data_IF_476530891515
#
_entry.id   IF_476530891515
#
_cell.length_a   1.000
_cell.length_b   1.000
_cell.length_c   1.000
_cell.angle_alpha   90.00
_cell.angle_beta   90.00
_cell.angle_gamma   90.00
#
_symmetry.space_group_name_H-M   'P 1'
#
loop_
_entity.id
_entity.type
_entity.pdbx_description
1 polymer ?
#
# COMPACT_ATOMS: atom_id res chain seq x y z
N UNK A 1 26.54 1.96 -7.32
CA UNK A 1 25.83 0.95 -7.84
C UNK A 1 25.53 0.77 -9.01
N UNK A 2 25.54 -0.36 -9.71
CA UNK A 2 25.45 -0.51 -10.71
C UNK A 2 23.97 -0.29 -11.47
N UNK A 3 23.19 0.14 -12.46
CA UNK A 3 21.51 -0.67 -12.80
C UNK A 3 21.58 -0.01 -14.53
N UNK A 4 21.16 -1.06 -14.86
CA UNK A 4 20.69 -1.72 -16.08
C UNK A 4 19.19 -1.65 -16.30
N UNK A 5 18.41 -0.85 -17.15
CA UNK A 5 17.00 -0.41 -17.34
C UNK A 5 17.12 -1.11 -18.91
N UNK A 6 16.15 -1.48 -19.26
CA UNK A 6 15.91 -2.35 -20.50
C UNK A 6 14.70 -1.96 -20.80
N UNK A 7 13.97 -1.48 -22.06
CA UNK A 7 12.67 -0.96 -22.56
C UNK A 7 12.05 0.16 -22.22
N UNK A 8 13.19 1.60 -22.26
CA UNK A 8 13.06 2.53 -21.90
C UNK A 8 12.84 2.86 -23.41
N UNK A 9 11.74 3.64 -23.91
CA UNK A 9 11.31 4.42 -25.09
C UNK A 9 12.60 5.12 -25.43
N UNK A 10 13.24 5.20 -26.37
CA UNK A 10 14.06 5.71 -27.08
C UNK A 10 14.01 7.25 -27.01
N UNK A 11 12.95 8.18 -27.70
CA UNK A 11 12.50 9.12 -27.86
C UNK A 11 12.43 9.73 -26.21
N UNK A 12 11.62 9.18 -25.23
CA UNK A 12 11.19 9.69 -23.99
C UNK A 12 12.83 10.12 -23.09
N UNK A 13 13.73 8.52 -23.63
CA UNK A 13 15.19 8.67 -22.86
C UNK A 13 15.79 10.25 -23.25
N UNK A 14 15.96 10.34 -24.65
CA UNK A 14 16.45 11.85 -25.00
C UNK A 14 15.72 12.77 -24.36
N UNK A 15 14.73 12.45 -24.65
CA UNK A 15 13.67 14.06 -23.72
C UNK A 15 14.18 14.40 -22.42
N UNK A 16 14.58 13.09 -21.66
CA UNK A 16 14.96 13.54 -20.51
C UNK A 16 16.53 13.92 -20.32
N UNK A 17 17.30 13.22 -20.94
CA UNK A 17 18.47 13.38 -20.53
C UNK A 17 18.61 15.08 -21.39
N UNK A 18 18.00 15.74 -22.41
CA UNK A 18 18.31 17.08 -22.86
C UNK A 18 17.35 17.86 -21.81
N UNK A 19 16.06 17.57 -20.43
CA UNK A 19 16.31 18.42 -19.80
C UNK A 19 17.23 18.76 -18.59
N UNK A 20 17.65 17.35 -18.60
CA UNK A 20 18.86 17.14 -17.37
C UNK A 20 20.37 18.30 -17.60
N UNK A 21 20.40 18.12 -18.74
CA UNK A 21 21.32 19.18 -19.54
C UNK A 21 21.28 20.29 -19.55
N UNK A 22 19.87 21.44 -19.93
CA UNK A 22 19.16 22.12 -19.74
C UNK A 22 19.35 22.87 -18.10
N UNK A 23 19.22 21.77 -17.30
CA UNK A 23 19.23 21.89 -16.21
C UNK A 23 20.75 21.97 -15.12
N UNK A 24 21.95 22.01 -16.32
CA UNK A 24 22.95 21.39 -15.61
C UNK A 24 23.11 20.52 -15.04
N UNK A 25 22.20 19.26 -14.94
CA UNK A 25 22.69 17.91 -14.25
C UNK A 25 22.98 16.98 -14.91
N UNK A 26 23.62 15.95 -14.01
CA UNK A 26 23.69 14.99 -14.95
C UNK A 26 23.00 13.70 -15.15
N UNK A 27 22.38 12.77 -16.06
CA UNK A 27 22.21 11.73 -16.15
C UNK A 27 21.43 11.07 -14.59
N UNK A 28 22.21 10.77 -13.73
CA UNK A 28 22.46 10.11 -12.92
C UNK A 28 21.71 11.22 -12.10
N UNK A 29 22.15 12.18 -11.29
CA UNK A 29 21.78 13.04 -10.57
C UNK A 29 20.00 13.75 -11.11
N UNK A 30 19.73 13.80 -12.52
CA UNK A 30 18.16 14.08 -12.69
C UNK A 30 17.66 12.95 -12.22
N UNK A 31 17.91 11.39 -12.76
CA UNK A 31 17.52 10.40 -12.37
C UNK A 31 17.42 9.96 -10.67
N UNK A 32 18.13 10.53 -9.91
CA UNK A 32 18.45 10.38 -8.60
C UNK A 32 17.23 11.38 -8.36
N UNK A 33 17.11 12.62 -8.29
CA UNK A 33 15.96 13.69 -8.19
C UNK A 33 14.60 12.87 -8.85
N UNK A 34 14.03 12.89 -9.51
CA UNK A 34 13.03 12.24 -10.39
C UNK A 34 12.89 10.85 -9.14
N UNK A 35 13.92 10.12 -8.51
CA UNK A 35 13.58 8.61 -7.90
C UNK A 35 13.20 9.28 -6.44
N UNK A 36 13.92 10.59 -6.26
CA UNK A 36 13.53 11.06 -4.80
C UNK A 36 12.31 11.85 -4.92
N UNK A 37 11.79 12.96 -5.64
CA UNK A 37 10.91 13.54 -5.84
C UNK A 37 9.35 12.29 -5.96
N UNK A 38 9.60 10.79 -6.55
CA UNK A 38 8.81 9.93 -6.37
C UNK A 38 8.48 9.81 -5.06
N UNK A 39 9.52 9.46 -4.32
CA UNK A 39 9.36 8.57 -3.17
C UNK A 39 9.11 10.05 -1.82
N UNK A 40 9.30 11.22 -2.37
CA UNK A 40 9.14 11.84 -1.32
C UNK A 40 7.49 12.43 -1.79
N UNK A 41 7.39 12.33 -2.93
CA UNK A 41 5.25 12.84 -3.62
C UNK A 41 4.72 11.36 -3.29
N UNK A 42 4.88 10.67 -2.52
CA UNK A 42 4.32 9.16 -1.61
C UNK A 42 4.43 10.32 -0.01
N UNK A 43 4.80 10.97 0.51
CA UNK A 43 4.94 11.74 1.51
C UNK A 43 3.71 12.50 1.27
N UNK A 44 3.49 12.99 0.13
CA UNK A 44 2.29 13.91 -0.50
C UNK A 44 1.36 12.36 -0.59
N UNK A 45 1.20 11.64 -0.05
CA UNK A 45 0.64 10.12 -0.54
C UNK A 45 -0.98 10.03 -0.06
N UNK A 46 -1.85 9.97 -0.80
CA UNK A 46 -3.47 9.60 -0.33
C UNK A 46 -3.34 9.47 0.73
N UNK A 47 -4.77 9.17 1.33
CA UNK A 47 -4.51 8.22 2.91
C UNK A 47 -4.51 6.99 2.60
N UNK A 48 -4.75 6.89 1.11
CA UNK A 48 -4.68 4.77 1.51
C UNK A 48 -2.95 4.92 1.14
N UNK A 49 -2.12 5.77 0.45
CA UNK A 49 -0.13 5.27 0.57
C UNK A 49 -0.06 5.80 1.95
N UNK A 50 -0.30 6.58 2.47
CA UNK A 50 -0.02 6.73 4.14
C UNK A 50 -0.65 5.47 5.09
N UNK A 51 -1.32 5.07 4.73
CA UNK A 51 -2.63 3.92 5.79
C UNK A 51 -1.51 2.25 5.40
N UNK A 52 -1.21 2.30 3.63
CA UNK A 52 -0.32 0.90 2.92
C UNK A 52 1.12 1.23 3.76
N UNK A 53 1.81 2.63 3.93
CA UNK A 53 3.10 2.75 4.05
C UNK A 53 2.97 2.07 5.77
N UNK A 54 1.80 2.29 6.52
CA UNK A 54 1.76 2.40 8.10
C UNK A 54 1.87 0.48 8.04
N UNK A 55 0.45 0.30 7.29
CA UNK A 55 0.61 -1.94 7.24
C UNK A 55 2.02 -2.49 7.63
N UNK A 56 2.66 -1.71 5.72
CA UNK A 56 4.06 -2.09 6.05
C UNK A 56 4.90 -2.48 7.01
N UNK A 57 5.25 -0.75 7.73
CA UNK A 57 6.24 -1.14 8.91
C UNK A 57 5.24 -1.96 10.13
N UNK A 58 3.91 -1.96 10.15
CA UNK A 58 3.88 -2.68 10.93
C UNK A 58 3.27 -4.36 11.18
N UNK A 59 3.65 -5.10 9.78
CA UNK A 59 3.43 -6.55 9.34
C UNK A 59 4.31 -7.34 10.49
N UNK A 60 5.03 -7.17 10.69
CA UNK A 60 6.00 -7.59 11.74
C UNK A 60 5.46 -8.07 12.53
N UNK A 61 4.67 -7.08 13.29
CA UNK A 61 3.87 -7.14 14.48
C UNK A 61 2.21 -7.78 14.27
N UNK A 62 1.76 -8.02 13.39
CA UNK A 62 0.26 -8.65 13.05
C UNK A 62 0.00 -9.54 13.42
N UNK A 63 1.43 -10.70 13.81
CA UNK A 63 1.31 -12.11 14.17
C UNK A 63 0.51 -11.96 15.35
N UNK A 64 0.91 -11.34 16.39
CA UNK A 64 0.35 -10.94 17.73
C UNK A 64 -1.02 -10.49 17.66
N UNK A 65 -1.75 -10.61 16.83
CA UNK A 65 -3.59 -10.06 16.89
C UNK A 65 -4.53 -11.05 15.36
N UNK A 66 -3.62 -12.18 15.52
CA UNK A 66 -4.19 -13.55 14.95
C UNK A 66 -5.89 -13.33 15.67
N UNK A 67 -6.68 -13.17 14.58
CA UNK A 67 -8.15 -13.37 14.47
C UNK A 67 -8.78 -12.12 14.45
N UNK A 68 -8.03 -11.40 14.76
CA UNK A 68 -8.74 -9.93 15.16
C UNK A 68 -8.77 -8.84 13.80
N UNK A 69 -9.57 -7.98 13.37
CA UNK A 69 -9.49 -6.93 12.54
C UNK A 69 -8.72 -6.20 13.44
N UNK A 70 -7.11 -5.36 12.44
CA UNK A 70 -6.46 -4.65 12.51
C UNK A 70 -6.96 -3.17 11.88
N UNK A 71 -6.62 -2.38 12.33
CA UNK A 71 -6.96 -1.02 11.25
C UNK A 71 -6.37 0.01 11.50
N UNK A 72 -5.85 0.43 9.97
CA UNK A 72 -4.86 1.81 10.18
C UNK A 72 -5.41 2.67 9.09
N UNK A 73 -5.44 3.74 9.92
CA UNK A 73 -5.95 4.97 9.17
C UNK A 73 -4.99 6.62 9.48
N UNK A 74 -4.92 7.10 8.74
CA UNK A 74 -4.30 8.59 9.14
C UNK A 74 -2.68 8.08 9.27
N UNK A 75 -2.53 7.30 8.46
CA UNK A 75 -0.82 6.56 8.32
C UNK A 75 -0.40 6.12 9.36
N UNK A 76 -1.17 5.89 10.46
CA UNK A 76 -0.72 4.91 11.73
C UNK A 76 -1.97 3.78 12.06
N UNK A 77 -1.06 3.11 12.63
CA UNK A 77 -2.20 1.83 13.67
C UNK A 77 -2.76 2.59 14.61
N UNK A 78 -4.14 2.28 14.16
CA UNK A 78 -5.81 2.85 15.03
C UNK A 78 -6.01 1.58 16.32
N UNK A 79 -5.98 0.62 16.18
CA UNK A 79 -6.21 -0.66 16.94
C UNK A 79 -6.47 -2.40 16.30
N UNK A 80 -7.03 -2.80 17.12
CA UNK A 80 -7.33 -4.35 16.92
C UNK A 80 -8.45 -4.44 17.60
N UNK A 81 -9.31 -4.88 16.73
CA UNK A 81 -10.60 -5.36 16.84
C UNK A 81 -11.16 -7.29 16.84
N UNK A 82 -12.04 -7.34 17.79
CA UNK A 82 -12.64 -8.83 17.50
C UNK A 82 -13.89 -8.76 16.24
N UNK A 83 -14.59 -7.58 16.58
CA UNK A 83 -16.00 -7.24 15.68
C UNK A 83 -15.72 -6.08 14.72
N UNK A 84 -16.76 -6.17 13.86
CA UNK A 84 -16.29 -5.36 12.71
C UNK A 84 -17.05 -4.04 12.98
N UNK A 85 -17.78 -4.60 13.84
CA UNK A 85 -18.88 -3.49 14.23
C UNK A 85 -17.95 -2.14 15.44
N UNK A 86 -16.81 -2.78 16.03
CA UNK A 86 -16.27 -1.98 16.67
C UNK A 86 -15.35 -1.36 16.23
N UNK A 87 -15.04 -1.69 15.02
CA UNK A 87 -14.12 -1.09 13.97
C UNK A 87 -14.83 0.49 13.27
N UNK A 88 -16.45 -0.08 13.04
CA UNK A 88 -17.01 1.10 12.31
C UNK A 88 -17.53 2.38 13.74
N UNK A 89 -17.44 1.78 15.14
CA UNK A 89 -17.64 2.95 15.97
C UNK A 89 -15.94 3.68 16.23
N UNK A 90 -14.74 2.62 15.90
CA UNK A 90 -13.60 3.93 16.62
C UNK A 90 -13.37 4.78 15.02
N UNK A 91 -13.68 4.14 13.66
CA UNK A 91 -13.53 5.17 12.66
C UNK A 91 -14.68 6.44 12.85
N UNK A 92 -15.68 6.39 13.22
CA UNK A 92 -16.42 7.51 13.77
C UNK A 92 -16.32 8.21 14.77
N UNK A 93 -15.52 7.66 15.74
CA UNK A 93 -15.39 8.36 17.05
C UNK A 93 -14.15 8.92 16.62
N UNK A 94 -13.13 8.94 15.42
CA UNK A 94 -11.92 9.71 14.92
C UNK A 94 -12.41 10.58 14.24
N UNK A 95 -11.64 11.80 15.07
CA UNK A 95 -11.44 13.15 14.14
C UNK A 95 -10.26 13.48 13.96
N UNK A 96 -9.83 14.33 12.72
CA UNK A 96 -10.79 14.14 11.67
C UNK A 96 -11.35 13.14 11.29
N UNK A 97 -12.16 13.06 10.61
CA UNK A 97 -13.06 11.12 10.17
C UNK A 97 -12.24 11.18 8.98
N UNK A 98 -11.74 9.69 8.79
CA UNK A 98 -11.07 9.62 7.75
C UNK A 98 -11.71 9.58 6.91
N UNK A 99 -11.21 9.65 5.43
CA UNK A 99 -11.32 9.22 4.40
C UNK A 99 -11.69 7.80 3.68
N UNK A 100 -10.27 7.13 4.26
CA UNK A 100 -9.87 6.15 3.95
C UNK A 100 -9.15 5.33 5.18
N UNK A 101 -9.41 3.93 5.46
CA UNK A 101 -9.05 3.49 6.37
C UNK A 101 -8.93 1.61 5.58
N UNK A 102 -8.02 1.43 5.71
CA UNK A 102 -7.05 -0.31 5.73
C UNK A 102 -7.54 -0.60 6.64
N UNK A 103 -8.48 -1.91 6.46
CA UNK A 103 -9.13 -2.80 7.61
C UNK A 103 -8.81 -4.68 7.05
N UNK A 104 -7.82 -5.11 7.73
CA UNK A 104 -7.22 -6.23 7.79
C UNK A 104 -7.84 -7.57 8.54
N UNK A 105 -8.30 -8.43 8.73
CA UNK A 105 -8.34 -9.79 9.49
C UNK A 105 -7.16 -10.49 9.96
N UNK A 106 -6.58 -10.79 10.65
CA UNK A 106 -5.51 -10.93 10.42
C UNK A 106 -5.36 -12.56 10.70
N UNK A 107 -4.69 -13.60 10.08
CA UNK A 107 -4.57 -14.65 10.09
C UNK A 107 -5.91 -15.72 9.83
N UNK A 108 -6.50 -15.34 8.91
CA UNK A 108 -7.92 -15.85 8.39
C UNK A 108 -7.37 -16.25 6.84
N UNK A 109 -6.31 -16.31 6.47
CA UNK A 109 -6.23 -17.43 5.23
C UNK A 109 -6.48 -18.52 5.87
N UNK A 110 -7.99 -18.93 5.63
CA UNK A 110 -8.14 -20.19 5.25
C UNK A 110 -7.73 -20.61 3.74
N UNK A 111 -6.58 -21.52 3.92
CA UNK A 111 -6.18 -22.11 2.44
C UNK A 111 -7.29 -22.72 2.11
N UNK A 112 -7.67 -22.50 0.96
CA UNK A 112 -8.86 -22.82 -0.18
C UNK A 112 -8.55 -24.14 -0.11
N UNK A 113 -8.56 -24.98 0.41
CA UNK A 113 -8.57 -26.53 0.09
C UNK A 113 -9.74 -26.96 -0.95
N UNK A 114 -9.54 -26.68 -2.15
CA UNK A 114 -10.50 -26.82 -3.29
C UNK A 114 -9.66 -25.71 -4.25
N UNK A 115 -9.88 -27.37 -5.61
CA UNK A 115 -9.26 -26.08 -6.69
C UNK A 115 -10.27 -24.82 -7.25
N UNK A 116 -9.47 -23.49 -7.02
CA UNK A 116 -10.39 -22.62 -7.07
C UNK A 116 -10.18 -21.83 -8.75
N UNK A 117 -11.69 -22.38 -9.31
CA UNK A 117 -11.96 -22.48 -10.49
C UNK A 117 -12.00 -21.00 -10.83
N UNK A 118 -11.22 -21.30 -12.53
CA UNK A 118 -10.79 -19.92 -12.47
C UNK A 118 -11.76 -18.21 -12.97
N UNK A 119 -13.28 -18.46 -12.60
CA UNK A 119 -14.38 -17.63 -13.31
C UNK A 119 -15.53 -17.57 -12.18
N UNK A 120 -15.13 -17.53 -10.88
CA UNK A 120 -16.05 -17.02 -9.73
C UNK A 120 -17.35 -17.75 -9.65
N UNK A 121 -17.73 -18.96 -9.57
CA UNK A 121 -18.74 -20.04 -9.60
C UNK A 121 -19.50 -19.81 -8.49
N UNK A 122 -20.10 -18.85 -8.15
CA UNK A 122 -21.00 -19.13 -7.21
C UNK A 122 -21.45 -20.29 -6.19
N UNK A 123 -20.52 -19.60 -4.05
CA UNK A 123 -21.14 -20.79 -3.30
C UNK A 123 -20.89 -20.07 -1.88
N UNK A 124 -21.52 -19.52 -1.97
CA UNK A 124 -21.63 -19.89 -0.08
C UNK A 124 -21.34 -21.14 0.19
N UNK A 125 -20.66 -21.31 1.53
CA UNK A 125 -20.22 -22.65 1.66
C UNK A 125 -20.53 -22.40 3.56
N UNK A 126 -21.45 -23.03 3.87
CA UNK A 126 -22.05 -22.72 5.44
C UNK A 126 -22.10 -23.90 5.67
N UNK A 127 -21.68 -24.70 6.66
CA UNK A 127 -21.70 -25.59 7.35
C UNK A 127 -21.34 -27.29 6.72
N UNK A 128 -20.40 -27.81 7.96
CA UNK A 128 -21.21 -28.66 8.66
C UNK A 128 -19.74 -28.64 10.22
#
# INVERSE_FOLDING_TARGET
MTLVIKGIDEKKLREFKAKAILRGLTLREALEEAMEMWCNSAVLGSEEDLNNAAYLRFRKHLKRYKGMYVVFTHGKFVGAFERLEDVTKALKELKPRPKHALVLKVGVDKKVEGELEWWGGSIELVRA
#
